data_IF_074087188462
#
_entry.id   IF_074087188462
#
_cell.length_a   1.000
_cell.length_b   1.000
_cell.length_c   1.000
_cell.angle_alpha   90.00
_cell.angle_beta   90.00
_cell.angle_gamma   90.00
#
_symmetry.space_group_name_H-M   'P 1'
#
loop_
_entity.id
_entity.type
_entity.pdbx_description
1 polymer ?
#
# COMPACT_ATOMS: atom_id res chain seq x y z
N UNK A 1 14.31 -23.29 -16.79
CA UNK A 1 13.58 -22.80 -15.86
C UNK A 1 12.31 -23.84 -16.29
N UNK A 2 11.56 -24.62 -14.76
CA UNK A 2 10.73 -25.01 -15.09
C UNK A 2 9.64 -24.61 -14.59
N UNK A 3 8.38 -23.96 -15.30
CA UNK A 3 7.70 -23.65 -14.27
C UNK A 3 6.31 -24.75 -14.80
N UNK A 4 5.69 -25.43 -13.62
CA UNK A 4 4.32 -25.86 -13.32
C UNK A 4 3.35 -24.89 -13.59
N UNK A 5 2.09 -25.39 -14.49
CA UNK A 5 0.83 -24.49 -14.99
C UNK A 5 -0.38 -25.45 -14.55
N UNK A 6 -1.67 -24.96 -14.22
CA UNK A 6 -3.01 -25.80 -14.22
C UNK A 6 -4.15 -24.51 -15.28
N UNK A 7 -4.68 -24.83 -16.38
CA UNK A 7 -5.53 -24.12 -17.27
C UNK A 7 -6.70 -24.08 -16.45
N UNK A 8 -8.05 -23.39 -17.07
CA UNK A 8 -9.14 -23.10 -16.56
C UNK A 8 -10.03 -24.40 -16.50
N UNK A 9 -9.14 -25.30 -16.79
CA UNK A 9 -9.91 -26.81 -16.78
C UNK A 9 -9.37 -27.56 -15.91
N UNK A 10 -8.00 -27.71 -15.21
CA UNK A 10 -7.75 -28.06 -13.88
C UNK A 10 -6.41 -29.01 -14.70
N UNK A 11 -6.27 -28.82 -16.13
CA UNK A 11 -5.39 -29.84 -16.44
C UNK A 11 -4.16 -29.11 -16.41
N UNK A 12 -2.87 -29.90 -15.24
CA UNK A 12 -1.46 -29.71 -15.15
C UNK A 12 -0.83 -29.69 -16.44
N UNK A 13 0.57 -29.08 -16.26
CA UNK A 13 1.23 -28.93 -17.47
C UNK A 13 2.53 -27.87 -16.56
N UNK A 14 3.79 -28.48 -17.80
CA UNK A 14 5.15 -28.19 -17.50
C UNK A 14 5.69 -27.39 -18.71
N UNK A 15 5.97 -26.05 -18.42
CA UNK A 15 6.47 -25.00 -19.55
C UNK A 15 8.02 -25.21 -18.95
N UNK A 16 8.68 -25.82 -19.71
CA UNK A 16 10.08 -25.02 -20.02
C UNK A 16 11.01 -24.04 -20.46
N UNK A 17 11.54 -22.63 -19.98
CA UNK A 17 11.22 -21.65 -20.01
C UNK A 17 12.76 -21.71 -19.61
N UNK A 18 13.32 -20.26 -21.01
CA UNK A 18 14.84 -19.77 -20.79
C UNK A 18 15.06 -18.96 -19.49
N UNK A 19 13.59 -18.10 -19.54
CA UNK A 19 13.32 -16.69 -18.57
C UNK A 19 12.31 -17.02 -18.49
N UNK A 20 11.96 -16.47 -16.90
CA UNK A 20 10.80 -16.04 -16.10
C UNK A 20 10.47 -14.77 -16.03
N UNK A 21 9.15 -13.86 -16.48
CA UNK A 21 9.40 -12.65 -16.29
C UNK A 21 7.84 -12.91 -15.21
N UNK A 22 8.02 -11.97 -14.08
CA UNK A 22 6.94 -11.80 -13.37
C UNK A 22 5.88 -10.38 -13.02
N UNK A 23 5.15 -10.66 -14.11
CA UNK A 23 4.23 -9.39 -14.21
C UNK A 23 2.88 -9.44 -13.62
N UNK A 24 2.85 -10.14 -12.45
CA UNK A 24 1.82 -10.79 -12.25
C UNK A 24 0.51 -9.77 -10.70
N UNK A 25 1.77 -8.68 -10.55
CA UNK A 25 1.33 -7.74 -10.09
C UNK A 25 0.71 -7.37 -8.83
N UNK A 26 -0.02 -7.29 -8.26
CA UNK A 26 -0.12 -6.86 -6.46
C UNK A 26 -1.97 -7.15 -6.48
N UNK A 27 -2.34 -7.37 -6.86
CA UNK A 27 -3.83 -7.34 -6.69
C UNK A 27 -4.14 -8.94 -5.91
N UNK A 28 -3.93 -9.91 -6.00
CA UNK A 28 -3.88 -11.21 -4.92
C UNK A 28 -3.97 -10.88 -3.93
N UNK A 29 -3.49 -10.02 -3.13
CA UNK A 29 -3.05 -9.50 -2.07
C UNK A 29 -3.45 -8.25 -1.00
N UNK A 30 -4.38 -8.06 -0.92
CA UNK A 30 -4.74 -6.57 -0.42
C UNK A 30 -4.51 -6.68 1.19
N UNK A 31 -4.28 -5.48 1.43
CA UNK A 31 -3.75 -5.04 2.70
C UNK A 31 -5.07 -5.34 3.99
N UNK A 32 -4.58 -5.53 4.75
CA UNK A 32 -6.08 -5.49 5.72
C UNK A 32 -6.30 -3.92 6.10
N UNK A 33 -7.51 -3.88 6.62
CA UNK A 33 -8.25 -2.88 7.55
C UNK A 33 -7.27 -1.83 8.75
N UNK A 34 -6.71 -2.91 9.19
CA UNK A 34 -6.12 -2.36 10.62
C UNK A 34 -4.98 -1.42 10.00
N UNK A 35 -5.38 -0.37 11.38
CA UNK A 35 -4.07 0.66 11.09
C UNK A 35 -2.62 0.67 11.29
N UNK A 36 -2.02 -0.95 11.79
CA UNK A 36 -0.71 -1.55 12.25
C UNK A 36 -0.24 -2.08 10.97
N UNK A 37 -1.06 -2.57 9.69
CA UNK A 37 -1.02 -3.29 8.73
C UNK A 37 -1.16 -5.01 9.08
N UNK A 38 -1.64 -5.44 10.08
CA UNK A 38 -2.40 -6.28 10.99
C UNK A 38 -4.17 -6.25 10.14
N UNK A 39 -4.66 -7.34 10.29
CA UNK A 39 -5.96 -7.61 10.21
C UNK A 39 -6.16 -7.11 11.65
N UNK A 40 -7.33 -6.24 11.63
CA UNK A 40 -8.38 -5.39 13.00
C UNK A 40 -8.83 -6.72 13.57
N UNK A 41 -8.87 -6.56 14.89
CA UNK A 41 -9.62 -7.80 15.78
C UNK A 41 -11.33 -7.70 15.00
N UNK A 42 -11.65 -8.94 14.51
CA UNK A 42 -13.05 -9.10 13.88
C UNK A 42 -13.08 -9.14 12.57
N UNK A 43 -11.84 -8.67 11.50
CA UNK A 43 -11.68 -8.15 10.52
C UNK A 43 -12.54 -9.47 9.87
N UNK A 44 -11.76 -11.08 9.89
CA UNK A 44 -11.76 -11.77 9.40
C UNK A 44 -13.15 -12.64 9.72
N UNK A 45 -13.79 -12.46 10.74
CA UNK A 45 -14.86 -12.45 11.20
C UNK A 45 -16.11 -11.83 10.63
N UNK A 46 -15.81 -10.74 9.51
CA UNK A 46 -16.46 -10.02 9.22
C UNK A 46 -16.10 -9.33 7.67
N UNK A 47 -15.69 -10.81 7.21
CA UNK A 47 -15.54 -10.61 5.76
C UNK A 47 -16.58 -10.59 4.89
N UNK A 48 -17.22 -10.82 5.03
CA UNK A 48 -18.71 -10.87 4.02
C UNK A 48 -19.08 -9.25 4.27
N UNK A 49 -18.98 -8.40 5.02
CA UNK A 49 -19.73 -6.75 4.72
C UNK A 49 -17.66 -6.07 4.43
N UNK A 50 -16.88 -6.67 4.52
CA UNK A 50 -15.83 -5.77 3.98
C UNK A 50 -15.18 -6.56 2.95
N UNK A 51 -14.80 -5.06 1.83
CA UNK A 51 -14.06 -5.60 0.65
C UNK A 51 -13.56 -4.57 0.55
N UNK A 52 -12.24 -5.58 -0.09
CA UNK A 52 -10.84 -4.72 -0.82
C UNK A 52 -11.16 -4.13 -2.20
N UNK A 53 -12.08 -4.31 -2.57
CA UNK A 53 -12.27 -3.83 -4.03
C UNK A 53 -13.86 -3.32 -4.01
N UNK A 54 -13.96 -1.32 -4.63
CA UNK A 54 -15.02 -1.60 -4.90
C UNK A 54 -15.66 -2.13 -6.06
N UNK A 55 -16.93 -2.83 -6.26
CA UNK A 55 -17.72 -3.42 -7.47
C UNK A 55 -18.16 -2.24 -8.40
N UNK A 56 -18.00 -2.52 -9.62
CA UNK A 56 -18.30 -1.78 -10.82
C UNK A 56 -19.30 -1.33 -10.66
N UNK A 57 -20.86 -2.23 -10.30
CA UNK A 57 -21.76 -1.51 -9.54
C UNK A 57 -22.06 -1.49 -8.15
N UNK A 58 -22.67 -0.15 -7.73
CA UNK A 58 -22.95 0.04 -6.17
C UNK A 58 -24.16 0.36 -5.84
N UNK A 59 -25.07 0.00 -6.82
CA UNK A 59 -26.41 0.48 -6.25
C UNK A 59 -27.35 -0.27 -5.58
N UNK A 60 -26.79 -1.22 -5.18
CA UNK A 60 -27.32 -2.10 -4.21
C UNK A 60 -26.95 -1.83 -2.33
N UNK A 61 -25.97 -0.73 -3.07
CA UNK A 61 -25.41 -0.03 -1.06
C UNK A 61 -27.03 1.04 -1.20
N UNK A 62 -27.61 1.66 -1.84
CA UNK A 62 -28.79 2.52 -2.02
C UNK A 62 -29.55 2.25 -0.50
N UNK A 63 -29.18 3.55 0.37
CA UNK A 63 -29.87 3.29 1.79
C UNK A 63 -29.09 2.89 3.25
N UNK A 64 -27.76 2.29 2.37
CA UNK A 64 -27.09 1.29 3.69
C UNK A 64 -25.62 2.45 4.35
N UNK A 65 -25.34 2.54 5.74
CA UNK A 65 -24.55 3.10 5.99
C UNK A 65 -22.84 2.59 5.25
N UNK A 66 -22.47 3.10 4.43
CA UNK A 66 -20.63 2.17 3.65
C UNK A 66 -19.35 3.03 4.64
N UNK A 67 -19.14 2.49 4.73
CA UNK A 67 -17.27 3.28 5.11
C UNK A 67 -16.21 2.97 4.02
N UNK A 68 -15.50 4.06 3.87
CA UNK A 68 -14.50 3.61 3.26
C UNK A 68 -13.03 3.94 3.75
N UNK A 69 -12.32 2.97 3.85
CA UNK A 69 -10.80 3.15 5.02
C UNK A 69 -9.45 3.04 3.50
N UNK A 70 -8.62 4.29 4.18
CA UNK A 70 -7.94 3.94 3.05
C UNK A 70 -7.55 5.78 2.54
N UNK A 71 -6.71 6.51 2.11
CA UNK A 71 -5.93 7.35 1.16
C UNK A 71 -5.93 7.57 -0.21
N UNK A 72 -5.66 6.49 -0.65
CA UNK A 72 -5.17 6.42 -1.75
C UNK A 72 -6.16 6.56 -2.90
N UNK A 73 -5.69 6.81 -4.00
CA UNK A 73 -6.78 6.78 -5.71
C UNK A 73 -7.89 5.91 -5.66
N UNK A 74 -7.75 5.05 -4.90
CA UNK A 74 -9.01 3.76 -5.11
C UNK A 74 -9.43 4.18 -4.21
N UNK A 75 -9.39 4.50 -3.18
CA UNK A 75 -10.52 4.94 -2.04
C UNK A 75 -11.02 6.64 -2.49
N UNK A 76 -10.56 7.22 -3.05
CA UNK A 76 -11.21 8.55 -3.95
C UNK A 76 -11.88 8.42 -4.72
N UNK A 77 -11.52 7.26 -6.17
CA UNK A 77 -12.29 6.88 -6.19
C UNK A 77 -13.69 6.14 -5.70
N UNK A 78 -13.82 5.56 -4.80
CA UNK A 78 -14.81 4.33 -4.47
C UNK A 78 -15.47 6.00 -3.72
N UNK A 79 -15.15 6.99 -2.66
CA UNK A 79 -15.78 8.29 -1.82
C UNK A 79 -16.59 8.69 -3.03
N UNK A 80 -16.06 9.02 -4.42
CA UNK A 80 -16.66 9.96 -5.46
C UNK A 80 -17.82 9.06 -5.80
N UNK A 81 -17.36 7.93 -6.42
CA UNK A 81 -18.83 7.07 -6.97
C UNK A 81 -20.38 6.94 -5.91
N UNK A 82 -19.39 6.57 -4.31
CA UNK A 82 -20.69 6.50 -3.21
C UNK A 82 -20.82 7.73 -3.29
N UNK A 83 -20.40 9.01 -3.22
CA UNK A 83 -21.04 10.02 -3.13
C UNK A 83 -22.32 10.64 -4.52
N UNK A 84 -22.00 10.06 -5.82
CA UNK A 84 -23.31 9.92 -6.26
C UNK A 84 -24.28 9.03 -6.03
N UNK A 85 -23.89 8.10 -5.36
CA UNK A 85 -25.15 7.05 -5.01
C UNK A 85 -26.12 7.92 -3.95
N UNK A 86 -25.47 8.34 -3.02
CA UNK A 86 -25.59 9.17 -1.96
C UNK A 86 -26.62 10.09 -2.37
N UNK A 87 -26.28 11.02 -3.65
CA UNK A 87 -27.46 11.88 -3.49
C UNK A 87 -28.19 11.73 -4.42
N UNK A 88 -28.40 10.33 -4.70
CA UNK A 88 -29.53 9.64 -5.69
C UNK A 88 -30.76 8.92 -4.97
N UNK A 89 -30.16 8.21 -4.12
CA UNK A 89 -30.40 7.08 -2.86
C UNK A 89 -30.63 8.25 -1.72
N UNK A 90 -31.84 8.71 -1.66
CA UNK A 90 -31.60 9.14 0.16
C UNK A 90 -31.60 7.78 1.51
N UNK A 91 -31.22 8.05 2.24
CA UNK A 91 -30.65 7.15 3.59
C UNK A 91 -29.50 6.42 3.32
N UNK A 92 -28.60 6.97 1.83
CA UNK A 92 -27.05 6.83 2.13
C UNK A 92 -26.15 7.10 3.05
N UNK A 93 -25.68 6.78 3.83
CA UNK A 93 -24.63 7.44 3.91
C UNK A 93 -23.27 7.23 3.92
N UNK A 94 -22.13 8.04 3.88
CA UNK A 94 -20.44 7.81 3.52
C UNK A 94 -19.70 8.40 4.37
N UNK A 95 -19.13 7.41 5.12
CA UNK A 95 -17.89 7.59 6.19
C UNK A 95 -16.82 7.34 5.28
N UNK A 96 -15.80 8.58 5.00
CA UNK A 96 -14.08 8.10 4.81
C UNK A 96 -13.29 8.25 5.98
N UNK A 97 -12.38 7.33 6.09
CA UNK A 97 -12.09 7.31 7.59
C UNK A 97 -10.40 7.07 6.81
N UNK A 98 -9.84 8.01 7.48
CA UNK A 98 -7.96 8.37 7.38
C UNK A 98 -7.29 7.64 8.77
N UNK A 99 -6.33 6.80 8.74
CA UNK A 99 -5.30 6.91 9.29
C UNK A 99 -4.75 8.18 10.21
N UNK A 100 -4.42 8.73 9.01
CA UNK A 100 -3.34 10.02 9.53
C UNK A 100 -4.16 11.26 9.86
N UNK A 101 -3.70 11.91 10.97
CA UNK A 101 -4.73 13.48 11.21
C UNK A 101 -4.92 14.21 10.35
N UNK A 102 -3.82 14.47 9.25
CA UNK A 102 -3.66 14.94 7.86
C UNK A 102 -4.71 14.73 7.07
N UNK A 103 -4.99 15.85 5.90
CA UNK A 103 -6.00 15.72 4.65
C UNK A 103 -4.40 16.31 3.64
N UNK A 104 -3.37 16.60 4.40
CA UNK A 104 -2.80 17.10 3.40
C UNK A 104 -2.29 16.63 1.69
N UNK A 105 -2.35 15.58 2.04
CA UNK A 105 -1.53 14.08 1.00
C UNK A 105 -2.77 13.83 0.55
N UNK A 106 -3.77 13.53 0.55
CA UNK A 106 -5.03 13.00 0.36
C UNK A 106 -5.57 13.44 -1.16
N UNK A 107 -5.47 14.50 -1.01
CA UNK A 107 -5.84 15.69 -2.24
C UNK A 107 -5.26 15.74 -3.73
N UNK A 108 -4.30 15.12 -3.31
CA UNK A 108 -2.87 15.63 -4.47
C UNK A 108 -2.38 16.91 -4.01
N UNK A 109 -1.43 17.64 -5.01
CA UNK A 109 -0.71 18.42 -4.76
C UNK A 109 -1.40 19.98 -5.20
N UNK A 110 -2.73 19.93 -5.51
CA UNK A 110 -3.70 21.07 -5.65
C UNK A 110 -3.24 21.45 -7.15
N UNK A 111 -2.79 22.71 -7.06
CA UNK A 111 -2.49 23.65 -8.16
C UNK A 111 -1.49 23.23 -8.54
N UNK A 112 -0.24 23.06 -8.21
CA UNK A 112 1.12 22.31 -8.07
C UNK A 112 1.17 21.11 -8.48
N UNK A 113 0.51 20.24 -8.64
CA UNK A 113 0.40 18.59 -8.50
C UNK A 113 0.64 18.69 -10.36
N UNK A 114 1.37 18.17 -10.75
CA UNK A 114 2.26 18.17 -12.23
C UNK A 114 1.28 16.66 -13.01
N UNK A 115 0.56 16.11 -12.43
CA UNK A 115 -0.51 15.19 -12.75
C UNK A 115 -2.24 16.08 -12.99
N UNK A 116 -2.13 16.85 -13.79
CA UNK A 116 -3.97 17.12 -13.80
C UNK A 116 -4.90 16.57 -13.51
N UNK A 117 -5.04 14.91 -13.61
CA UNK A 117 -5.98 14.24 -13.53
C UNK A 117 -6.10 13.65 -12.28
N UNK A 118 -4.75 13.84 -11.43
CA UNK A 118 -4.86 13.80 -9.79
C UNK A 118 -5.46 15.11 -9.23
N UNK A 119 -4.83 15.93 -9.88
CA UNK A 119 -5.32 17.28 -9.17
C UNK A 119 -6.95 17.31 -9.02
N UNK A 120 -7.35 16.96 -10.31
CA UNK A 120 -8.75 16.82 -10.30
C UNK A 120 -9.61 16.03 -9.40
N UNK A 121 -9.12 14.97 -9.39
CA UNK A 121 -9.13 13.76 -8.41
C UNK A 121 -9.73 14.29 -6.76
N UNK A 122 -8.61 15.06 -6.54
CA UNK A 122 -8.76 15.28 -5.32
C UNK A 122 -9.38 16.63 -5.20
N UNK A 123 -9.71 17.72 -6.00
CA UNK A 123 -10.32 18.88 -6.26
C UNK A 123 -11.83 18.48 -6.07
N UNK A 124 -12.29 17.38 -6.83
CA UNK A 124 -13.45 16.62 -6.35
C UNK A 124 -13.81 15.93 -5.39
N UNK A 125 -12.85 15.15 -4.65
CA UNK A 125 -13.19 14.58 -3.28
C UNK A 125 -13.46 16.19 -1.95
N UNK A 126 -12.70 16.56 -2.19
CA UNK A 126 -12.80 17.79 -1.49
C UNK A 126 -14.21 18.53 -1.48
N UNK A 127 -14.45 18.74 -2.36
CA UNK A 127 -15.96 19.20 -2.41
C UNK A 127 -17.00 18.82 -2.43
N UNK A 128 -17.43 17.18 -2.59
CA UNK A 128 -18.25 16.48 -1.47
C UNK A 128 -18.27 16.22 -0.16
N UNK A 129 -16.49 16.37 -0.02
CA UNK A 129 -16.57 16.30 1.50
C UNK A 129 -17.32 17.89 2.43
N UNK A 130 -16.54 19.14 1.27
CA UNK A 130 -16.87 20.55 1.98
C UNK A 130 -18.85 20.59 1.85
N UNK A 131 -19.29 19.44 0.97
CA UNK A 131 -21.00 19.94 0.86
C UNK A 131 -21.62 18.82 1.56
N UNK A 132 -20.84 18.09 2.74
CA UNK A 132 -21.42 17.22 3.57
C UNK A 132 -21.60 16.20 2.68
N UNK A 133 -21.83 15.31 2.00
CA UNK A 133 -22.39 14.33 1.25
C UNK A 133 -21.37 13.58 1.82
N UNK A 134 -19.98 13.36 2.01
CA UNK A 134 -19.30 12.26 2.67
C UNK A 134 -18.66 12.64 3.98
N UNK A 135 -18.69 12.17 4.96
CA UNK A 135 -18.44 12.51 6.02
C UNK A 135 -16.79 12.15 6.17
N UNK A 136 -16.31 12.65 6.58
CA UNK A 136 -14.70 12.95 6.61
C UNK A 136 -14.11 12.29 8.39
N UNK A 137 -13.67 11.72 8.27
CA UNK A 137 -12.86 11.47 10.02
C UNK A 137 -11.43 11.03 9.70
N UNK A 138 -10.36 11.64 10.34
CA UNK A 138 -9.14 11.77 10.25
C UNK A 138 -8.64 11.64 11.36
N UNK A 139 -7.41 10.97 11.44
CA UNK A 139 -6.88 10.50 12.75
C UNK A 139 -7.29 8.93 13.45
N UNK A 140 -7.98 7.85 12.39
CA UNK A 140 -9.21 7.10 12.72
C UNK A 140 -8.17 5.76 12.66
N UNK A 141 -7.41 5.53 13.43
CA UNK A 141 -6.59 3.76 13.10
C UNK A 141 -7.47 2.93 13.92
N UNK A 142 -7.94 2.40 12.46
CA UNK A 142 -8.90 1.15 13.17
C UNK A 142 -8.14 -0.19 13.50
N UNK A 143 -8.67 -0.06 14.74
CA UNK A 143 -8.33 -1.61 15.52
C UNK A 143 -9.19 -3.08 15.50
N UNK A 144 -10.66 -2.57 16.03
CA UNK A 144 -11.85 -3.77 15.94
C UNK A 144 -12.87 -3.35 15.12
N UNK A 145 -13.28 -4.59 14.63
CA UNK A 145 -14.69 -4.95 13.81
C UNK A 145 -15.71 -5.30 14.61
N UNK A 146 -16.77 -4.70 15.11
CA UNK A 146 -17.28 -5.41 16.14
C UNK A 146 -18.72 -5.71 15.47
N UNK A 147 -19.46 -6.94 15.43
CA UNK A 147 -20.64 -7.50 14.56
C UNK A 147 -21.53 -6.74 16.08
N UNK A 148 -22.76 -5.89 15.67
CA UNK A 148 -23.68 -5.78 16.45
C UNK A 148 -25.16 -6.01 15.74
N UNK A 149 -26.39 -5.78 16.08
CA UNK A 149 -27.49 -5.99 15.69
C UNK A 149 -28.18 -5.00 14.76
N UNK A 150 -27.70 -4.13 14.57
CA UNK A 150 -28.08 -2.60 13.53
C UNK A 150 -26.86 -2.61 12.48
N UNK A 151 -26.07 -3.93 12.26
CA UNK A 151 -24.87 -3.74 11.41
C UNK A 151 -23.49 -4.00 12.33
N UNK A 152 -22.64 -3.59 11.73
CA UNK A 152 -20.90 -3.52 11.92
C UNK A 152 -20.48 -2.35 12.75
N UNK A 153 -20.25 -2.29 13.87
CA UNK A 153 -19.24 -0.96 14.67
C UNK A 153 -17.67 -1.15 14.14
N UNK A 154 -16.85 0.20 13.34
CA UNK A 154 -15.47 0.43 13.70
C UNK A 154 -15.01 1.08 14.62
N UNK A 155 -14.05 0.46 15.60
CA UNK A 155 -13.43 0.93 16.44
C UNK A 155 -11.88 1.32 16.35
N UNK A 156 -11.80 2.28 16.69
CA UNK A 156 -10.02 2.90 16.57
C UNK A 156 -9.50 2.76 17.97
N UNK A 157 -8.33 2.81 17.77
CA UNK A 157 -7.31 2.57 18.99
C UNK A 157 -7.66 3.53 19.80
N UNK A 158 -8.27 4.61 19.42
CA UNK A 158 -8.56 5.61 20.33
C UNK A 158 -10.20 5.56 21.27
N UNK A 159 -10.33 4.68 20.92
CA UNK A 159 -11.69 4.48 21.27
C UNK A 159 -13.50 4.61 20.72
N UNK A 160 -12.97 5.68 19.64
CA UNK A 160 -13.95 6.16 18.86
C UNK A 160 -14.56 5.48 18.05
N UNK A 161 -15.90 5.18 17.51
CA UNK A 161 -16.68 4.10 17.11
C UNK A 161 -17.45 5.19 15.93
N UNK A 162 -17.23 4.53 14.76
CA UNK A 162 -18.40 4.19 13.72
C UNK A 162 -19.41 3.06 13.67
N UNK A 163 -20.81 3.13 14.52
CA UNK A 163 -21.61 2.24 14.47
C UNK A 163 -22.64 2.34 13.18
N UNK A 164 -23.60 1.01 13.06
CA UNK A 164 -24.64 0.98 12.19
C UNK A 164 -23.82 0.75 10.63
N UNK A 165 -22.84 0.08 10.63
CA UNK A 165 -22.28 -0.27 9.43
C UNK A 165 -22.83 -1.42 8.48
N UNK A 166 -23.30 -1.04 7.29
CA UNK A 166 -23.62 -1.87 6.54
C UNK A 166 -22.13 -2.74 5.08
N UNK A 167 -21.43 -1.64 4.83
CA UNK A 167 -20.53 -1.98 4.11
C UNK A 167 -18.93 -1.08 4.26
N UNK A 168 -17.82 -2.09 4.04
CA UNK A 168 -16.66 -1.40 4.41
C UNK A 168 -15.99 -1.85 3.23
N UNK A 169 -15.69 -0.88 2.46
CA UNK A 169 -14.46 -0.47 1.47
C UNK A 169 -12.98 -0.75 2.25
N UNK A 170 -12.44 -1.62 2.44
CA UNK A 170 -11.13 -1.61 2.61
C UNK A 170 -9.92 -1.45 1.79
N UNK A 171 -9.99 -0.35 1.03
CA UNK A 171 -8.96 0.21 -0.01
C UNK A 171 -7.53 0.76 0.42
N UNK A 172 -6.77 -0.02 1.58
CA UNK A 172 -5.48 0.11 2.34
C UNK A 172 -4.56 0.13 1.19
N UNK A 173 -4.58 -0.47 0.39
CA UNK A 173 -3.52 -0.98 -1.00
C UNK A 173 -3.74 -2.57 -1.14
N UNK A 174 -2.41 -2.91 -1.74
CA UNK A 174 -2.22 -4.19 -2.01
C UNK A 174 -0.65 -4.47 -1.81
N UNK A 175 -0.29 -5.88 -1.51
CA UNK A 175 1.27 -6.44 -1.26
C UNK A 175 1.50 -6.96 -2.61
N UNK A 176 2.88 -7.48 -3.20
CA UNK A 176 3.00 -8.23 -3.90
C UNK A 176 3.01 -10.13 -3.44
N UNK A 177 2.33 -10.70 -4.15
CA UNK A 177 2.31 -12.14 -3.93
C UNK A 177 3.65 -13.00 -4.36
N UNK A 178 4.33 -12.84 -3.56
CA UNK A 178 5.32 -13.65 -3.83
C UNK A 178 5.29 -15.22 -3.88
N UNK A 179 4.50 -15.52 -3.08
CA UNK A 179 4.27 -17.33 -3.13
C UNK A 179 4.74 -18.19 -4.30
N UNK A 180 4.47 -17.93 -5.61
CA UNK A 180 4.79 -19.00 -6.41
C UNK A 180 6.76 -18.88 -6.81
N UNK A 181 6.99 -17.38 -6.17
CA UNK A 181 8.83 -17.64 -6.78
C UNK A 181 9.18 -18.46 -5.21
N UNK A 182 8.64 -18.58 -4.44
CA UNK A 182 9.38 -19.12 -2.57
C UNK A 182 10.47 -20.10 -2.85
N UNK A 183 10.52 -20.60 -3.92
CA UNK A 183 11.93 -22.06 -3.91
C UNK A 183 12.62 -21.43 -4.59
N UNK A 184 12.73 -20.00 -5.08
CA UNK A 184 13.41 -19.38 -6.09
C UNK A 184 14.58 -18.73 -5.12
N UNK A 185 15.38 -17.90 -5.36
CA UNK A 185 16.43 -17.31 -5.33
C UNK A 185 15.95 -15.55 -5.20
N UNK A 186 15.33 -15.13 -4.91
CA UNK A 186 14.92 -14.29 -4.98
C UNK A 186 14.63 -13.02 -3.98
N UNK A 187 15.34 -11.64 -4.03
CA UNK A 187 16.38 -10.43 -3.59
C UNK A 187 15.15 -9.19 -3.65
N UNK A 188 14.63 -8.84 -2.27
CA UNK A 188 13.61 -8.08 -2.15
C UNK A 188 13.96 -7.49 -0.67
N UNK A 189 13.90 -6.09 -1.01
CA UNK A 189 13.95 -5.01 0.17
C UNK A 189 12.65 -5.69 1.21
N UNK A 190 13.07 -5.47 2.74
CA UNK A 190 11.66 -6.10 3.48
C UNK A 190 10.91 -5.16 4.45
N UNK A 191 11.40 -3.72 4.07
CA UNK A 191 11.18 -2.60 4.45
C UNK A 191 9.67 -2.48 2.67
N UNK A 192 9.71 -2.44 1.77
CA UNK A 192 9.15 -2.07 1.01
C UNK A 192 8.57 -3.23 0.52
N UNK A 193 8.69 -4.51 0.44
CA UNK A 193 8.70 -5.53 -0.15
C UNK A 193 8.66 -5.41 -1.81
N UNK A 194 9.88 -4.48 -2.16
CA UNK A 194 9.96 -4.34 -3.43
C UNK A 194 11.45 -4.83 -3.84
N UNK A 195 11.42 -4.69 -5.41
CA UNK A 195 12.63 -5.18 -6.14
C UNK A 195 13.97 -4.65 -5.20
N UNK A 196 15.10 -5.38 -4.48
CA UNK A 196 15.68 -5.07 -3.89
C UNK A 196 16.66 -3.23 -4.79
N UNK A 197 17.00 -3.86 -6.04
CA UNK A 197 17.96 -3.30 -6.92
C UNK A 197 17.29 -2.14 -7.14
N UNK A 198 15.95 -1.78 -7.09
CA UNK A 198 14.98 -0.67 -7.40
C UNK A 198 14.52 0.11 -5.71
N UNK A 199 14.83 -0.64 -4.80
CA UNK A 199 14.15 -0.09 -3.86
C UNK A 199 15.01 1.45 -2.94
N UNK A 200 16.18 1.47 -3.04
CA UNK A 200 16.58 3.11 -2.65
C UNK A 200 16.28 4.05 -3.46
N UNK A 201 15.72 3.84 -4.64
CA UNK A 201 15.10 4.78 -5.83
C UNK A 201 13.83 5.43 -5.51
N UNK A 202 13.07 4.21 -5.00
CA UNK A 202 11.55 4.01 -5.17
C UNK A 202 10.60 4.53 -3.37
N UNK A 203 11.82 4.36 -2.29
CA UNK A 203 11.80 4.54 -0.81
C UNK A 203 11.06 6.07 -0.63
N UNK A 204 9.70 6.29 -0.19
CA UNK A 204 9.39 7.28 -0.03
C UNK A 204 9.50 8.29 1.09
N UNK A 205 10.87 7.43 1.92
CA UNK A 205 11.63 8.01 3.35
C UNK A 205 12.72 8.06 3.05
N UNK A 206 13.17 7.54 1.88
CA UNK A 206 15.19 8.45 1.57
C UNK A 206 14.26 9.63 0.38
N UNK A 207 13.81 9.37 -0.49
CA UNK A 207 13.74 10.30 -1.69
C UNK A 207 12.33 11.03 -1.22
N UNK A 208 12.66 12.46 -1.02
CA UNK A 208 12.31 13.36 -0.71
C UNK A 208 11.46 13.59 -2.60
N UNK A 209 9.95 13.68 -2.80
CA UNK A 209 9.56 14.38 -3.77
C UNK A 209 10.33 14.61 -4.87
N UNK A 210 11.05 13.25 -5.20
CA UNK A 210 11.89 12.98 -6.33
C UNK A 210 11.34 12.44 -7.50
N UNK A 211 11.75 12.56 -8.58
CA UNK A 211 11.77 11.91 -10.32
C UNK A 211 12.26 10.26 -9.62
N UNK A 212 11.42 9.74 -9.55
CA UNK A 212 11.48 8.13 -9.53
C UNK A 212 12.74 7.45 -11.08
N UNK A 213 13.65 7.60 -10.97
CA UNK A 213 14.47 6.95 -12.30
C UNK A 213 13.72 5.92 -12.72
N UNK A 214 13.99 5.49 -14.08
CA UNK A 214 13.28 4.73 -15.00
C UNK A 214 14.23 3.59 -14.43
N UNK A 215 13.84 2.42 -14.30
CA UNK A 215 14.91 0.94 -14.21
C UNK A 215 14.59 -0.01 -14.63
N UNK A 216 16.00 -0.56 -15.42
CA UNK A 216 15.63 -1.60 -16.44
C UNK A 216 16.21 -3.25 -15.86
N UNK A 217 16.43 -3.86 -16.98
CA UNK A 217 16.69 -5.31 -16.73
C UNK A 217 17.64 -5.43 -15.22
N UNK A 218 18.74 -4.51 -15.21
CA UNK A 218 20.12 -4.81 -14.65
C UNK A 218 19.63 -4.75 -13.24
N UNK A 219 18.94 -3.46 -12.62
CA UNK A 219 18.12 -3.57 -11.45
C UNK A 219 17.14 -4.61 -11.06
N UNK A 220 16.57 -4.94 -12.33
CA UNK A 220 14.76 -5.81 -11.80
C UNK A 220 15.46 -7.46 -11.95
N UNK A 221 16.52 -7.71 -11.97
CA UNK A 221 17.37 -9.24 -12.13
C UNK A 221 17.54 -9.79 -10.68
N UNK A 222 16.94 -10.95 -10.53
CA UNK A 222 16.64 -11.62 -9.32
C UNK A 222 18.40 -12.74 -9.38
N UNK A 223 18.81 -12.98 -8.24
CA UNK A 223 19.83 -13.98 -7.69
C UNK A 223 19.23 -15.45 -8.86
N UNK A 224 18.41 -15.13 -8.97
CA UNK A 224 17.57 -16.80 -9.89
C UNK A 224 18.07 -15.84 -11.45
N UNK A 225 18.40 -17.01 -11.96
CA UNK A 225 19.32 -16.96 -13.35
C UNK A 225 18.05 -16.45 -14.54
N UNK A 226 17.65 -15.47 -15.11
CA UNK A 226 16.42 -14.97 -16.03
C UNK A 226 15.25 -15.05 -15.25
N UNK A 227 15.22 -15.07 -14.09
CA UNK A 227 14.43 -14.54 -13.67
C UNK A 227 13.79 -12.88 -13.40
N UNK A 228 12.87 -12.40 -13.68
CA UNK A 228 12.60 -10.49 -13.65
C UNK A 228 11.56 -10.46 -12.51
N UNK A 229 11.49 -9.94 -12.01
CA UNK A 229 10.09 -9.16 -11.25
C UNK A 229 9.66 -7.39 -11.82
N UNK A 230 8.84 -7.22 -12.51
CA UNK A 230 8.51 -6.19 -13.53
C UNK A 230 6.82 -5.71 -13.09
N UNK A 231 6.75 -4.24 -13.46
CA UNK A 231 5.64 -3.54 -13.26
C UNK A 231 4.88 -3.41 -11.71
N UNK A 232 3.84 -3.17 -11.29
CA UNK A 232 3.59 -2.96 -9.87
C UNK A 232 4.17 -3.93 -9.15
N UNK A 233 4.10 -5.54 -9.17
CA UNK A 233 5.20 -6.15 -8.62
C UNK A 233 6.36 -5.41 -7.83
N UNK A 234 6.90 -5.01 -8.90
CA UNK A 234 8.63 -4.99 -8.56
C UNK A 234 8.67 -3.49 -7.74
N UNK A 235 7.66 -2.85 -7.36
CA UNK A 235 7.28 -1.37 -6.97
C UNK A 235 6.88 -1.74 -5.44
N UNK A 236 6.57 -3.29 -5.06
CA UNK A 236 5.97 -3.75 -3.80
C UNK A 236 5.16 -2.70 -3.35
N UNK A 237 5.40 -2.42 -1.80
CA UNK A 237 4.38 -1.27 -1.26
C UNK A 237 4.49 0.37 -1.76
N UNK A 238 5.38 0.23 -2.12
CA UNK A 238 5.94 1.64 -2.93
C UNK A 238 4.82 1.97 -3.56
N UNK A 239 4.23 3.28 -3.34
CA UNK A 239 3.00 3.96 -3.83
C UNK A 239 3.20 4.91 -5.15
N UNK A 240 4.55 4.73 -5.58
CA UNK A 240 5.04 5.58 -6.62
C UNK A 240 5.36 4.92 -8.16
N UNK A 241 4.60 3.97 -8.03
CA UNK A 241 4.60 3.05 -9.39
C UNK A 241 3.36 4.00 -10.53
N UNK A 242 4.13 4.08 -11.60
CA UNK A 242 3.20 4.67 -12.71
C UNK A 242 3.39 3.82 -14.27
N UNK A 243 1.97 3.35 -14.40
CA UNK A 243 1.85 2.68 -15.65
C UNK A 243 3.31 2.48 -16.55
N UNK A 244 4.10 3.74 -17.07
CA UNK A 244 4.55 3.98 -18.08
C UNK A 244 6.09 3.74 -17.10
N UNK A 245 6.06 3.71 -16.03
CA UNK A 245 7.60 3.08 -15.12
C UNK A 245 7.15 1.40 -15.58
N UNK A 246 6.80 1.04 -15.57
CA UNK A 246 6.25 -0.28 -16.48
C UNK A 246 6.25 -0.65 -17.57
N UNK A 247 6.04 -0.08 -18.63
CA UNK A 247 6.53 0.04 -19.78
C UNK A 247 8.31 0.10 -20.22
N UNK A 248 8.59 0.78 -19.75
CA UNK A 248 9.58 0.70 -19.40
C UNK A 248 10.66 -0.37 -19.49
N UNK A 249 10.22 -0.44 -18.37
CA UNK A 249 10.97 -2.14 -17.35
C UNK A 249 10.63 -3.36 -18.49
N UNK A 250 9.54 -3.95 -19.10
CA UNK A 250 9.28 -4.66 -19.78
C UNK A 250 10.00 -4.40 -21.49
N UNK A 251 10.01 -2.69 -21.95
CA UNK A 251 10.55 -2.52 -22.85
C UNK A 251 12.55 -3.16 -22.72
N UNK A 252 12.98 -2.85 -22.09
CA UNK A 252 14.54 -3.19 -21.18
C UNK A 252 14.90 -4.77 -20.83
N UNK A 253 14.22 -5.16 -20.25
CA UNK A 253 13.96 -6.82 -19.65
C UNK A 253 13.76 -7.35 -21.28
N UNK A 254 12.83 -7.06 -22.04
CA UNK A 254 12.75 -7.69 -23.03
C UNK A 254 13.76 -7.79 -24.12
N UNK A 255 14.42 -6.20 -24.37
CA UNK A 255 15.69 -6.48 -25.11
C UNK A 255 17.13 -6.93 -24.79
N UNK A 256 16.89 -7.12 -23.07
CA UNK A 256 18.14 -8.20 -22.44
C UNK A 256 18.01 -9.42 -22.77
N UNK A 257 16.97 -9.98 -22.86
CA UNK A 257 16.25 -11.55 -23.25
C UNK A 257 16.44 -11.31 -24.74
N UNK A 258 16.51 -10.60 -25.72
CA UNK A 258 16.85 -10.33 -26.99
C UNK A 258 18.37 -10.47 -27.49
N UNK A 259 19.04 -10.34 -26.43
CA UNK A 259 20.81 -10.26 -26.45
C UNK A 259 21.27 -8.33 -26.45
N UNK A 260 19.85 -7.65 -26.99
CA UNK A 260 20.14 -6.31 -27.38
C UNK A 260 20.43 -5.62 -25.88
N UNK A 261 21.84 -5.39 -25.18
CA UNK A 261 22.13 -4.89 -23.68
C UNK A 261 22.51 -3.59 -24.25
N UNK A 262 22.50 -2.91 -25.28
CA UNK A 262 23.07 -1.50 -25.24
C UNK A 262 21.20 -1.35 -25.00
N UNK A 263 20.49 -1.46 -26.10
CA UNK A 263 18.96 -1.04 -25.98
C UNK A 263 18.46 -1.29 -24.58
N UNK A 264 19.12 -2.41 -24.03
CA UNK A 264 18.74 -2.94 -22.48
C UNK A 264 19.03 -1.66 -21.50
N UNK A 265 20.09 -1.12 -21.66
CA UNK A 265 20.81 -0.15 -20.71
C UNK A 265 20.19 1.10 -20.73
N UNK A 266 19.66 1.35 -22.28
CA UNK A 266 19.08 2.75 -22.51
C UNK A 266 18.21 3.18 -21.65
N UNK A 267 17.49 3.93 -21.18
CA UNK A 267 16.37 4.41 -20.79
C UNK A 267 16.02 5.54 -21.47
N UNK A 268 14.53 5.04 -22.03
CA UNK A 268 13.83 5.57 -22.94
C UNK A 268 12.11 7.21 -22.11
N UNK A 269 11.99 6.56 -21.34
CA UNK A 269 11.65 7.09 -20.48
C UNK A 269 12.00 8.45 -20.20
N UNK A 270 11.37 9.43 -20.28
CA UNK A 270 11.38 10.78 -18.93
C UNK A 270 10.04 10.99 -17.95
N UNK A 271 10.08 10.94 -16.80
CA UNK A 271 8.98 10.88 -15.86
C UNK A 271 8.87 12.15 -15.44
N UNK A 272 7.51 12.87 -15.49
CA UNK A 272 7.63 14.07 -14.90
C UNK A 272 7.91 13.97 -13.41
N UNK A 273 8.06 15.01 -12.76
CA UNK A 273 8.45 15.10 -11.14
C UNK A 273 7.01 15.08 -10.83
N UNK A 274 6.27 14.14 -10.02
CA UNK A 274 5.94 13.62 -9.59
C UNK A 274 4.87 14.67 -8.23
N UNK A 275 5.84 15.15 -7.61
CA UNK A 275 5.57 15.69 -6.07
C UNK A 275 5.09 15.00 -5.07
N UNK A 276 4.93 13.97 -5.07
CA UNK A 276 4.44 12.76 -4.35
C UNK A 276 5.05 12.50 -2.90
N UNK A 277 5.20 13.27 -2.31
CA UNK A 277 5.77 13.37 -0.84
C UNK A 277 4.76 12.21 -0.09
N UNK A 278 4.57 11.23 -0.06
CA UNK A 278 3.54 10.08 0.31
C UNK A 278 4.33 8.68 1.64
N UNK A 279 5.52 9.62 2.52
CA UNK A 279 5.96 8.61 3.15
C UNK A 279 5.29 8.27 4.12
N UNK A 280 4.96 7.21 4.76
CA UNK A 280 4.67 6.66 5.80
C UNK A 280 5.30 7.37 7.34
N UNK A 281 5.88 8.66 6.98
CA UNK A 281 6.21 9.29 8.37
C UNK A 281 5.11 9.82 8.77
N UNK A 282 5.13 9.37 10.26
CA UNK A 282 4.37 10.08 11.50
C UNK A 282 4.53 11.74 11.76
N UNK A 283 4.64 12.47 10.05
CA UNK A 283 5.54 13.47 10.71
C UNK A 283 4.61 14.70 11.68
N UNK A 284 4.91 14.56 12.69
CA UNK A 284 3.76 15.74 13.68
C UNK A 284 3.86 17.20 13.32
N UNK A 285 2.85 17.84 13.01
CA UNK A 285 2.66 19.47 12.83
C UNK A 285 3.99 20.08 13.48
N UNK A 286 4.81 20.72 12.32
CA UNK A 286 5.63 21.69 12.33
C UNK A 286 5.32 22.63 11.15
N UNK A 287 5.16 23.54 11.11
CA UNK A 287 4.59 24.79 10.34
C UNK A 287 5.99 24.99 9.48
N UNK A 288 5.99 25.08 8.32
CA UNK A 288 7.30 25.55 7.26
C UNK A 288 8.12 24.70 6.98
N UNK A 289 8.24 23.61 7.71
CA UNK A 289 9.63 22.89 7.62
C UNK A 289 9.79 22.39 5.89
N UNK A 290 10.58 22.79 5.44
CA UNK A 290 11.26 22.19 4.07
C UNK A 290 10.77 20.77 3.97
N UNK A 291 10.39 20.19 2.92
CA UNK A 291 10.62 18.45 3.11
C UNK A 291 12.05 17.77 2.99
N UNK A 292 12.97 18.90 2.93
CA UNK A 292 14.27 18.36 2.93
C UNK A 292 14.79 18.35 4.29
N UNK A 293 14.51 17.80 5.27
CA UNK A 293 15.21 18.00 6.45
C UNK A 293 15.95 15.97 6.67
N UNK A 294 17.02 16.27 7.10
CA UNK A 294 17.69 15.09 7.54
C UNK A 294 16.92 14.62 8.46
N UNK A 295 17.08 13.04 8.16
CA UNK A 295 16.08 12.24 9.26
C UNK A 295 17.07 12.15 10.20
N UNK A 296 16.14 12.54 11.42
CA UNK A 296 17.30 12.08 13.08
C UNK A 296 16.95 10.96 13.46
N UNK A 297 17.95 10.28 13.71
CA UNK A 297 18.40 9.39 14.18
C UNK A 297 17.72 8.79 15.40
N UNK A 298 17.01 8.05 15.14
CA UNK A 298 16.36 6.92 16.33
C UNK A 298 17.40 6.71 17.13
N UNK A 299 17.87 7.33 18.33
CA UNK A 299 18.95 6.47 19.43
C UNK A 299 17.92 5.38 19.78
N UNK A 300 17.91 4.14 19.51
CA UNK A 300 17.62 3.02 20.39
C UNK A 300 18.49 3.15 21.63
N UNK A 301 17.79 3.63 22.71
CA UNK A 301 17.99 3.45 23.97
C UNK A 301 18.88 2.17 24.77
N UNK A 302 20.13 2.38 24.87
CA UNK A 302 20.98 0.96 25.46
C UNK A 302 19.63 0.59 26.80
N UNK A 303 19.30 -0.87 26.98
CA UNK A 303 19.13 -1.52 27.87
C UNK A 303 20.25 -1.60 28.60
N UNK A 304 20.03 -0.97 30.23
CA UNK A 304 21.06 -1.14 31.57
C UNK A 304 21.05 -2.47 31.47
N UNK A 305 22.54 -3.05 31.20
CA UNK A 305 23.06 -4.21 31.79
C UNK A 305 22.70 -4.52 33.55
N UNK A 306 21.82 -5.00 33.97
CA UNK A 306 21.68 -5.19 35.17
C UNK A 306 22.73 -6.69 35.34
N UNK A 307 23.97 -6.05 35.27
CA UNK A 307 24.96 -6.90 36.34
C UNK A 307 24.43 -7.95 37.45
N UNK A 308 24.23 -9.55 36.80
CA UNK A 308 24.20 -10.21 38.06
C UNK A 308 24.96 -9.91 39.66
N UNK A 309 24.29 -9.78 40.79
CA UNK A 309 25.11 -9.64 42.10
C UNK A 309 25.57 -11.32 42.37
N UNK A 310 26.54 -11.11 42.67
CA UNK A 310 27.26 -12.70 43.38
C UNK A 310 26.52 -13.24 44.12
N UNK A 311 26.16 -14.44 44.04
CA UNK A 311 25.81 -15.16 45.21
C UNK A 311 26.56 -15.08 46.95
N UNK A 312 25.98 -15.15 47.56
CA UNK A 312 26.68 -15.09 49.36
C UNK A 312 26.86 -16.75 49.34
N UNK A 313 27.85 -17.07 49.47
CA UNK A 313 28.27 -18.23 50.59
C UNK A 313 27.70 -18.01 51.51
N UNK A 314 26.46 -19.61 51.56
CA UNK A 314 26.47 -20.19 52.76
C UNK A 314 27.08 -20.94 53.42
N UNK A 315 27.71 -20.51 54.64
CA UNK A 315 28.73 -21.31 55.30
C UNK A 315 27.76 -22.37 56.36
N UNK A 316 27.78 -23.49 55.85
CA UNK A 316 27.25 -24.67 56.94
C UNK A 316 27.97 -24.55 58.41
N UNK A 317 27.14 -24.49 59.27
CA UNK A 317 28.41 -24.23 60.65
C UNK A 317 27.48 -26.23 61.14
N UNK A 318 28.05 -26.87 61.17
CA UNK A 318 28.52 -28.07 62.06
C UNK A 318 28.45 -28.01 63.09
N UNK A 319 27.24 -28.50 64.12
CA UNK A 319 27.21 -28.78 65.06
C UNK A 319 26.26 -30.20 65.47
#
# INVERSE_FOLDING_TARGET
AGLDTVDVDGVESRILARAVVDASGTWGMPNPAGADGFPAVGERAASDLISYRIPADVAELAGEHVVVVGAGHSATHAVLRLSELARRAPGTRVTWLLRRGSTANVFGGGSGDELPERAALGARARKVIDQGVVELVTGFRVAEFRAGGDGMTIVAEDGREVAAVGRVFALTGFRPDTGILRELRIDLDTSLEAVAGIAAEIDPNIHSCGSVSATGARELAQPELGLFIVGAKSYGRAPTFLALTGYEQVRSVAAHLAGDHEAAARTELVLPDTGVCGGSGDFGEADGASCCAAPSVLQIGRIPSTSPEPARSLTLETS
#
